data_IF_020639514007
#
_entry.id   IF_020639514007
#
_cell.length_a   1.000
_cell.length_b   1.000
_cell.length_c   1.000
_cell.angle_alpha   90.00
_cell.angle_beta   90.00
_cell.angle_gamma   90.00
#
_symmetry.space_group_name_H-M   'P 1'
#
loop_
_entity.id
_entity.type
_entity.pdbx_description
1 polymer ?
#
# COMPACT_ATOMS: atom_id res chain seq x y z
N UNK A 1 6.81 11.64 -22.32
CA UNK A 1 7.62 12.87 -21.17
C UNK A 1 6.65 13.28 -20.67
N UNK A 2 6.28 13.53 -19.83
CA UNK A 2 5.62 14.46 -19.10
C UNK A 2 5.79 15.50 -18.46
N UNK A 3 6.03 17.22 -18.71
CA UNK A 3 6.62 17.91 -18.30
C UNK A 3 4.86 18.72 -16.82
N UNK A 4 5.43 18.51 -15.51
CA UNK A 4 4.63 19.20 -15.14
C UNK A 4 5.24 20.79 -14.63
N UNK A 5 4.94 21.91 -14.93
CA UNK A 5 4.83 22.91 -14.27
C UNK A 5 3.69 23.66 -13.31
N UNK A 6 4.18 23.60 -11.84
CA UNK A 6 3.08 24.24 -11.10
C UNK A 6 3.95 25.76 -11.30
N UNK A 7 2.92 26.26 -11.10
CA UNK A 7 3.30 27.78 -11.15
C UNK A 7 2.27 27.97 -9.31
N UNK A 8 2.80 28.44 -8.47
CA UNK A 8 2.60 29.02 -7.00
C UNK A 8 2.05 30.45 -6.94
N UNK A 9 1.00 30.81 -6.73
CA UNK A 9 0.65 32.15 -6.67
C UNK A 9 1.23 32.73 -5.59
N UNK A 10 1.15 34.30 -5.95
CA UNK A 10 1.71 34.95 -4.83
C UNK A 10 0.93 35.21 -3.48
N UNK A 11 1.59 34.81 -2.48
CA UNK A 11 0.72 35.11 -1.45
C UNK A 11 0.89 35.61 -0.54
N UNK A 12 -0.40 36.41 0.15
CA UNK A 12 0.00 37.12 1.24
C UNK A 12 0.46 36.18 2.78
N UNK A 13 0.67 37.33 3.85
CA UNK A 13 1.46 36.67 5.19
C UNK A 13 -0.27 36.83 6.11
N UNK A 14 -0.82 35.46 6.41
CA UNK A 14 -1.93 35.37 7.19
C UNK A 14 -1.22 35.01 8.34
N UNK A 15 -2.07 35.75 9.37
CA UNK A 15 -1.87 35.58 11.04
C UNK A 15 -3.17 34.18 11.11
N UNK A 16 -3.15 33.60 11.82
CA UNK A 16 -3.77 32.49 12.36
C UNK A 16 -4.49 32.45 13.73
N UNK A 17 -3.95 33.48 14.39
CA UNK A 17 -3.60 33.50 15.84
C UNK A 17 -2.35 32.86 16.92
N UNK A 18 -1.42 32.28 15.93
CA UNK A 18 -0.60 31.24 16.52
C UNK A 18 0.53 31.41 15.49
N UNK A 19 0.39 31.36 13.97
CA UNK A 19 1.63 31.75 13.62
C UNK A 19 1.46 32.28 12.46
N UNK A 20 2.83 32.94 11.71
CA UNK A 20 2.21 33.78 10.56
C UNK A 20 2.79 32.70 9.14
N UNK A 21 1.36 32.66 8.19
CA UNK A 21 1.85 31.51 7.08
C UNK A 21 2.02 32.70 5.93
N UNK A 22 3.27 32.11 5.10
CA UNK A 22 3.70 33.16 4.07
C UNK A 22 3.69 32.13 2.67
N UNK A 23 3.01 32.59 1.88
CA UNK A 23 3.01 32.52 0.87
C UNK A 23 3.54 32.62 -0.28
N UNK A 24 4.80 32.06 -1.09
CA UNK A 24 5.08 32.51 -2.19
C UNK A 24 5.43 31.86 -3.38
N UNK A 25 5.14 32.82 -4.37
CA UNK A 25 5.32 32.32 -5.95
C UNK A 25 6.93 31.44 -5.86
N UNK A 26 6.55 30.68 -6.42
CA UNK A 26 7.67 29.84 -6.77
C UNK A 26 7.58 28.59 -8.21
N UNK A 27 8.38 29.13 -9.29
CA UNK A 27 8.16 28.91 -10.17
C UNK A 27 8.95 27.27 -10.17
N UNK A 28 8.57 26.09 -9.41
CA UNK A 28 8.83 24.42 -9.20
C UNK A 28 8.95 23.58 -10.82
N UNK A 29 9.63 23.11 -11.47
CA UNK A 29 10.11 22.82 -12.71
C UNK A 29 10.38 21.49 -11.89
N UNK A 30 9.26 20.34 -12.24
CA UNK A 30 9.52 18.87 -12.29
C UNK A 30 9.97 18.14 -13.92
N UNK A 31 10.46 17.28 -14.02
CA UNK A 31 11.03 16.58 -15.29
C UNK A 31 10.48 14.48 -14.45
N UNK A 32 9.22 14.27 -15.18
CA UNK A 32 8.76 13.07 -14.65
C UNK A 32 9.09 11.87 -16.33
N UNK A 33 9.82 10.87 -16.07
CA UNK A 33 9.82 9.86 -17.07
C UNK A 33 9.26 8.61 -16.15
N UNK A 34 8.06 8.04 -16.63
CA UNK A 34 7.89 6.52 -16.34
C UNK A 34 7.33 6.23 -17.25
N UNK A 35 7.42 4.18 -17.25
CA UNK A 35 6.89 3.47 -17.97
C UNK A 35 6.45 2.17 -16.61
N UNK A 36 5.07 1.38 -17.60
CA UNK A 36 5.20 -0.05 -16.93
C UNK A 36 4.84 -1.47 -17.93
N UNK A 37 5.03 -2.13 -17.62
CA UNK A 37 4.87 -3.49 -18.29
C UNK A 37 3.44 -4.39 -17.46
N UNK A 38 2.88 -5.07 -18.21
CA UNK A 38 1.97 -5.73 -17.59
C UNK A 38 1.87 -7.41 -18.66
N UNK A 39 2.24 -8.26 -17.91
CA UNK A 39 2.28 -9.87 -18.54
C UNK A 39 0.98 -10.30 -17.53
N UNK A 40 0.43 -11.13 -18.15
CA UNK A 40 -0.34 -12.23 -17.47
C UNK A 40 -0.66 -13.27 -18.25
N UNK A 41 -0.82 -14.29 -17.65
CA UNK A 41 -1.24 -15.69 -18.37
C UNK A 41 -2.13 -16.59 -17.78
N UNK A 42 -3.46 -17.08 -18.21
CA UNK A 42 -4.18 -18.43 -18.08
C UNK A 42 -3.76 -19.52 -17.94
N UNK A 43 -4.01 -20.36 -17.40
CA UNK A 43 -3.64 -21.87 -17.22
C UNK A 43 -4.99 -22.50 -17.07
N UNK A 44 -5.72 -22.81 -18.26
CA UNK A 44 -7.34 -22.71 -17.65
C UNK A 44 -7.79 -24.41 -16.74
N UNK A 45 -6.84 -25.48 -17.65
CA UNK A 45 -6.51 -26.87 -17.65
C UNK A 45 -6.28 -27.05 -15.82
N UNK A 46 -5.44 -25.93 -15.43
CA UNK A 46 -5.38 -25.76 -13.83
C UNK A 46 -5.73 -24.95 -13.09
N UNK A 47 -6.65 -24.32 -13.73
CA UNK A 47 -7.16 -23.13 -12.68
C UNK A 47 -6.94 -22.26 -12.21
N UNK A 48 -5.56 -21.83 -13.07
CA UNK A 48 -4.84 -20.93 -12.59
C UNK A 48 -3.94 -19.49 -13.13
N UNK A 49 -3.96 -18.66 -13.15
CA UNK A 49 -3.97 -17.41 -13.33
C UNK A 49 -2.68 -16.73 -13.32
N UNK A 50 -1.70 -16.33 -13.51
CA UNK A 50 -0.44 -15.85 -13.38
C UNK A 50 -0.19 -13.93 -13.87
N UNK A 51 0.03 -13.15 -12.79
CA UNK A 51 0.02 -12.14 -13.09
C UNK A 51 1.44 -11.06 -12.78
N UNK A 52 2.00 -10.40 -13.92
CA UNK A 52 3.41 -9.76 -13.45
C UNK A 52 3.10 -8.16 -14.05
N UNK A 53 3.24 -7.16 -12.84
CA UNK A 53 3.29 -5.95 -13.05
C UNK A 53 4.37 -5.57 -12.77
N UNK A 54 5.31 -4.69 -13.66
CA UNK A 54 6.17 -3.98 -13.18
C UNK A 54 6.18 -2.20 -13.91
N UNK A 55 6.66 -1.48 -12.81
CA UNK A 55 6.40 -0.13 -12.88
C UNK A 55 7.60 0.55 -12.56
N UNK A 56 8.26 1.78 -13.38
CA UNK A 56 9.26 2.16 -13.09
C UNK A 56 9.03 3.88 -13.49
N UNK A 57 9.66 4.76 -12.40
CA UNK A 57 9.12 6.34 -12.48
C UNK A 57 10.34 7.24 -11.96
N UNK A 58 10.97 7.80 -13.18
CA UNK A 58 12.24 8.79 -12.60
C UNK A 58 11.41 10.40 -12.29
N UNK A 59 12.11 10.92 -10.95
CA UNK A 59 11.59 12.45 -11.11
C UNK A 59 12.96 13.09 -10.73
N UNK A 60 12.75 13.94 -11.71
CA UNK A 60 13.89 15.15 -11.24
C UNK A 60 13.41 16.87 -11.51
N UNK A 61 14.04 17.15 -10.16
CA UNK A 61 13.19 18.59 -10.06
C UNK A 61 13.55 19.25 -9.03
N UNK A 62 13.13 20.89 -8.84
CA UNK A 62 13.24 21.70 -7.53
C UNK A 62 11.76 21.87 -7.01
N UNK A 63 12.26 21.52 -5.72
CA UNK A 63 11.16 21.84 -4.71
C UNK A 63 11.82 23.37 -3.42
N UNK A 64 11.40 24.04 -2.92
CA UNK A 64 11.23 24.68 -1.86
C UNK A 64 11.46 24.36 -0.74
N UNK A 65 11.92 24.56 0.10
CA UNK A 65 12.12 24.58 1.47
C UNK A 65 12.92 25.73 2.30
N UNK A 66 12.21 25.67 3.39
CA UNK A 66 12.41 27.17 4.43
C UNK A 66 13.27 28.75 3.18
N UNK A 67 12.62 29.24 1.69
CA UNK A 67 13.46 29.74 0.67
C UNK A 67 14.31 29.32 -0.07
N UNK A 68 14.52 28.46 -0.18
CA UNK A 68 15.71 27.66 -0.98
C UNK A 68 15.14 26.79 -1.45
N UNK A 69 15.78 26.58 -3.13
CA UNK A 69 15.84 25.99 -4.32
C UNK A 69 16.71 24.57 -3.94
N UNK A 70 16.04 23.19 -4.00
CA UNK A 70 16.97 22.65 -3.09
C UNK A 70 16.22 21.18 -4.49
N UNK A 71 17.11 20.97 -5.47
CA UNK A 71 17.02 20.18 -6.97
C UNK A 71 16.88 18.33 -5.95
N UNK A 72 16.42 17.54 -6.34
CA UNK A 72 16.18 16.18 -6.28
C UNK A 72 16.33 15.58 -7.98
N UNK A 73 16.53 14.63 -7.35
CA UNK A 73 16.41 13.16 -8.05
C UNK A 73 15.33 12.03 -7.38
N UNK A 74 14.73 11.68 -8.24
CA UNK A 74 13.59 10.08 -7.02
C UNK A 74 13.54 8.98 -8.33
N UNK A 75 14.19 7.92 -8.04
CA UNK A 75 13.70 6.64 -8.83
C UNK A 75 12.56 5.75 -8.11
N UNK A 76 11.67 5.41 -8.51
CA UNK A 76 10.90 4.25 -7.90
C UNK A 76 10.86 3.30 -8.89
N UNK A 77 10.62 1.58 -8.41
CA UNK A 77 10.48 0.91 -8.98
C UNK A 77 9.47 -0.11 -8.10
N UNK A 78 8.39 -0.77 -8.88
CA UNK A 78 7.58 -1.10 -8.14
C UNK A 78 7.05 -2.57 -8.95
N UNK A 79 7.31 -3.80 -8.45
CA UNK A 79 6.66 -5.38 -9.09
C UNK A 79 5.69 -5.60 -8.14
N UNK A 80 4.49 -5.99 -9.02
CA UNK A 80 3.65 -6.48 -8.41
C UNK A 80 3.21 -8.69 -8.85
N UNK A 81 3.78 -9.31 -8.65
CA UNK A 81 3.70 -10.56 -8.65
C UNK A 81 2.49 -11.03 -7.90
N UNK A 82 0.98 -11.72 -9.01
CA UNK A 82 0.18 -12.36 -8.56
C UNK A 82 0.20 -13.61 -9.11
N UNK A 83 -0.38 -14.40 -8.12
CA UNK A 83 -1.34 -15.79 -8.61
C UNK A 83 -2.32 -15.84 -8.26
N UNK A 84 -3.48 -16.45 -8.94
CA UNK A 84 -5.04 -16.97 -8.48
C UNK A 84 -4.78 -18.48 -8.84
N UNK A 85 -5.33 -19.05 -7.97
CA UNK A 85 -5.51 -20.40 -8.31
C UNK A 85 -7.37 -20.36 -8.03
N UNK A 86 -7.98 -20.72 -8.56
CA UNK A 86 -9.81 -21.56 -8.77
C UNK A 86 -10.14 -22.54 -9.03
N UNK A 87 -10.42 -23.24 -8.62
CA UNK A 87 -10.88 -24.92 -8.73
C UNK A 87 -11.98 -24.58 -8.74
N UNK A 88 -13.01 -25.65 -8.37
CA UNK A 88 -14.45 -25.52 -8.12
C UNK A 88 -14.86 -25.16 -6.90
N UNK A 89 -13.93 -25.98 -5.62
CA UNK A 89 -14.04 -25.91 -4.22
C UNK A 89 -13.27 -25.22 -3.77
N UNK A 90 -12.29 -24.51 -4.34
CA UNK A 90 -11.41 -23.68 -3.25
C UNK A 90 -11.15 -22.14 -4.40
N UNK A 91 -10.88 -20.86 -3.98
CA UNK A 91 -9.96 -20.30 -4.40
C UNK A 91 -8.67 -19.77 -3.46
N UNK A 92 -8.08 -20.04 -4.21
CA UNK A 92 -6.85 -19.42 -3.64
C UNK A 92 -5.94 -18.09 -4.07
N UNK A 93 -5.49 -16.99 -3.61
CA UNK A 93 -5.04 -15.87 -3.96
C UNK A 93 -3.60 -15.47 -3.53
N UNK A 94 -2.59 -15.18 -3.91
CA UNK A 94 -1.29 -14.59 -3.56
C UNK A 94 -1.36 -12.97 -4.58
N UNK A 95 -1.40 -11.96 -3.95
CA UNK A 95 -0.50 -10.50 -4.23
C UNK A 95 0.52 -10.41 -3.53
N UNK A 96 2.10 -9.86 -4.45
CA UNK A 96 2.99 -9.36 -3.46
C UNK A 96 3.02 -7.91 -4.52
N UNK A 97 3.94 -6.95 -3.37
CA UNK A 97 4.41 -5.45 -3.96
C UNK A 97 5.48 -5.17 -3.63
N UNK A 98 6.39 -4.79 -4.43
CA UNK A 98 7.52 -4.65 -3.64
C UNK A 98 8.07 -3.38 -4.46
N UNK A 99 8.39 -2.76 -3.53
CA UNK A 99 8.77 -1.23 -3.43
C UNK A 99 10.13 -0.71 -3.19
N UNK A 100 10.89 -0.25 -4.68
CA UNK A 100 12.14 0.42 -4.02
C UNK A 100 12.32 1.71 -4.98
N UNK A 101 12.36 2.86 -3.67
CA UNK A 101 12.44 3.71 -3.80
C UNK A 101 14.01 4.57 -3.33
N UNK A 102 14.60 5.38 -4.37
CA UNK A 102 15.62 5.90 -4.44
C UNK A 102 15.65 7.72 -4.16
N UNK A 103 15.98 7.91 -3.39
CA UNK A 103 16.07 9.68 -3.54
C UNK A 103 17.39 10.56 -3.43
N UNK A 104 17.87 11.22 -3.96
CA UNK A 104 19.51 11.91 -3.71
C UNK A 104 18.54 13.60 -4.08
N UNK A 105 19.19 14.41 -2.80
CA UNK A 105 18.74 15.66 -3.03
C UNK A 105 20.27 16.52 -2.59
N UNK A 106 20.22 17.61 -3.36
CA UNK A 106 21.18 18.35 -3.18
C UNK A 106 22.13 18.71 -2.26
N UNK A 107 23.58 18.43 -2.21
CA UNK A 107 24.43 18.17 -0.98
C UNK A 107 23.97 17.19 0.04
N UNK A 108 23.16 16.16 -0.40
CA UNK A 108 22.89 14.98 0.98
C UNK A 108 23.43 13.63 0.08
N UNK A 109 23.39 12.90 1.01
CA UNK A 109 23.14 11.25 0.60
C UNK A 109 22.29 10.68 -0.06
N UNK A 110 22.72 9.79 -0.66
CA UNK A 110 21.65 8.96 -0.73
C UNK A 110 20.91 8.64 -0.11
N UNK A 111 19.18 8.20 -0.46
CA UNK A 111 18.77 7.74 0.81
C UNK A 111 17.76 6.68 -0.63
N UNK A 112 17.82 5.41 0.00
CA UNK A 112 17.30 4.25 -0.04
C UNK A 112 16.22 3.58 0.48
N UNK A 113 14.61 3.25 -0.10
CA UNK A 113 13.90 2.62 0.96
C UNK A 113 13.47 1.37 -0.02
N UNK A 114 13.46 0.49 0.96
CA UNK A 114 12.41 -1.11 0.38
C UNK A 114 11.26 -1.38 1.09
N UNK A 115 10.20 -1.08 0.84
CA UNK A 115 8.67 -1.85 1.07
C UNK A 115 8.51 -2.60 0.32
N UNK A 116 7.79 -3.25 1.44
CA UNK A 116 7.06 -4.94 0.48
C UNK A 116 5.66 -5.36 1.22
N UNK A 117 4.76 -5.45 0.40
CA UNK A 117 3.23 -5.95 1.19
C UNK A 117 3.35 -7.40 0.50
N UNK A 118 2.62 -7.95 1.48
CA UNK A 118 2.47 -10.03 0.68
C UNK A 118 0.86 -10.01 1.08
N UNK A 119 -0.09 -10.30 0.08
CA UNK A 119 -1.12 -10.71 0.69
C UNK A 119 -1.57 -12.11 0.58
N UNK A 120 -2.17 -12.65 1.43
CA UNK A 120 -2.49 -14.40 0.73
C UNK A 120 -3.96 -14.50 0.91
N UNK A 121 -4.75 -14.78 0.57
CA UNK A 121 -6.31 -14.78 0.54
C UNK A 121 -6.44 -16.70 0.17
N UNK A 122 -7.35 -17.10 0.86
CA UNK A 122 -8.06 -18.68 0.99
C UNK A 122 -9.74 -18.74 1.13
N UNK A 123 -10.03 -19.08 0.45
CA UNK A 123 -11.68 -19.58 0.14
C UNK A 123 -12.04 -20.67 0.23
N UNK A 124 -13.03 -22.03 0.55
CA UNK A 124 -12.93 -23.03 0.18
C UNK A 124 -14.60 -23.39 1.23
N UNK A 125 -14.88 -24.06 -0.18
CA UNK A 125 -16.68 -24.35 0.48
C UNK A 125 -16.36 -25.82 0.85
N UNK A 126 -17.08 -26.64 1.83
CA UNK A 126 -17.18 -27.84 1.99
C UNK A 126 -18.80 -27.94 2.52
N UNK A 127 -19.05 -28.73 1.61
CA UNK A 127 -20.76 -29.19 1.80
C UNK A 127 -21.49 -27.84 1.91
N UNK A 128 -21.56 -27.56 3.35
CA UNK A 128 -22.62 -26.36 3.69
C UNK A 128 -21.56 -25.05 4.62
N UNK A 129 -20.47 -25.45 4.65
CA UNK A 129 -19.61 -24.48 5.27
C UNK A 129 -18.34 -23.77 4.13
N UNK A 130 -18.94 -22.20 4.35
CA UNK A 130 -17.96 -21.78 4.07
C UNK A 130 -16.85 -21.27 4.23
N UNK A 131 -15.61 -21.26 4.27
CA UNK A 131 -13.98 -20.95 5.06
C UNK A 131 -13.40 -19.86 4.46
N UNK A 132 -13.22 -19.18 5.30
CA UNK A 132 -12.09 -17.94 4.25
C UNK A 132 -11.23 -17.56 5.39
N UNK A 133 -10.39 -17.36 4.70
CA UNK A 133 -8.60 -16.72 5.66
C UNK A 133 -8.19 -15.90 4.50
N UNK A 134 -7.64 -14.76 5.57
CA UNK A 134 -6.43 -13.83 4.73
C UNK A 134 -5.33 -13.38 5.65
N UNK A 135 -4.46 -13.38 4.94
CA UNK A 135 -3.26 -13.07 5.70
C UNK A 135 -2.32 -11.68 4.87
N UNK A 136 -1.57 -10.45 5.57
CA UNK A 136 -0.92 -9.66 4.82
C UNK A 136 0.37 -9.31 5.76
N UNK A 137 1.03 -9.18 5.24
CA UNK A 137 2.29 -9.22 5.74
C UNK A 137 3.11 -7.89 5.04
N UNK A 138 3.16 -6.31 6.12
CA UNK A 138 3.50 -5.65 5.69
C UNK A 138 5.12 -5.07 6.36
N UNK A 139 6.09 -5.40 5.37
CA UNK A 139 7.54 -4.73 5.68
C UNK A 139 7.53 -3.38 5.16
N UNK A 140 7.94 -1.74 6.27
CA UNK A 140 7.99 -1.10 5.97
C UNK A 140 9.45 -0.32 6.33
N UNK A 141 10.24 0.23 5.65
CA UNK A 141 11.56 0.68 5.76
C UNK A 141 10.85 2.40 6.54
N UNK A 142 10.96 2.55 7.54
CA UNK A 142 10.63 4.01 8.50
C UNK A 142 12.27 4.94 8.34
N UNK A 143 13.36 4.30 8.50
CA UNK A 143 14.29 5.26 8.23
C UNK A 143 15.46 4.55 7.36
N UNK A 144 17.11 4.81 7.11
CA UNK A 144 18.08 3.97 6.81
C UNK A 144 18.39 3.40 8.42
N UNK A 145 18.10 2.03 7.87
CA UNK A 145 18.42 0.61 8.92
C UNK A 145 17.46 0.51 10.17
N UNK A 146 16.32 1.36 9.92
CA UNK A 146 15.49 1.12 11.13
C UNK A 146 13.49 0.38 10.41
N UNK A 147 13.33 -0.54 10.07
CA UNK A 147 12.26 -1.20 9.42
C UNK A 147 11.24 -1.81 10.36
N UNK A 148 9.53 -2.18 10.03
CA UNK A 148 8.82 -2.60 11.04
C UNK A 148 8.12 -3.17 9.80
N UNK A 149 7.94 -4.49 10.78
CA UNK A 149 7.29 -6.36 9.90
C UNK A 149 5.95 -6.11 10.64
N UNK A 150 4.83 -5.83 10.23
CA UNK A 150 3.06 -6.27 10.63
C UNK A 150 2.77 -7.28 9.83
N UNK A 151 2.26 -8.04 10.64
CA UNK A 151 1.64 -9.18 10.05
C UNK A 151 0.00 -8.79 10.98
N UNK A 152 -1.04 -9.22 9.31
CA UNK A 152 -2.48 -8.72 10.07
C UNK A 152 -3.10 -10.64 9.33
N UNK A 153 -4.03 -10.55 10.26
CA UNK A 153 -4.97 -11.90 9.39
C UNK A 153 -6.12 -12.39 9.83
N UNK A 154 -7.15 -12.28 9.07
CA UNK A 154 -8.58 -12.77 9.09
C UNK A 154 -9.14 -14.06 8.77
N UNK A 155 -9.63 -14.83 9.80
CA UNK A 155 -10.23 -15.94 9.54
C UNK A 155 -11.92 -16.12 9.59
N UNK A 156 -13.01 -16.48 8.97
CA UNK A 156 -14.54 -16.94 9.02
C UNK A 156 -14.47 -17.99 8.39
N UNK A 157 -15.63 -18.30 9.31
CA UNK A 157 -16.78 -19.55 9.00
C UNK A 157 -17.82 -19.72 8.72
N UNK A 158 -18.57 -19.97 7.79
CA UNK A 158 -20.10 -19.54 7.60
C UNK A 158 -20.87 -20.88 7.30
N UNK A 159 -21.43 -21.33 8.51
CA UNK A 159 -22.69 -22.36 8.11
C UNK A 159 -23.92 -22.08 7.31
N UNK A 160 -24.22 -22.82 6.38
CA UNK A 160 -25.57 -22.70 6.08
C UNK A 160 -26.45 -24.13 6.14
N UNK A 161 -27.58 -23.60 6.92
CA UNK A 161 -28.04 -24.50 6.62
C UNK A 161 -29.50 -24.12 6.18
N UNK A 162 -30.88 -25.02 5.64
CA UNK A 162 -32.02 -24.82 5.19
C UNK A 162 -32.24 -22.84 5.39
N UNK A 163 -32.76 -22.77 6.87
CA UNK A 163 -33.57 -21.80 7.02
C UNK A 163 -32.28 -20.79 8.24
N UNK A 164 -31.71 -21.35 8.48
CA UNK A 164 -30.21 -21.00 9.49
C UNK A 164 -29.00 -20.74 9.08
N UNK A 165 -28.25 -19.53 8.84
CA UNK A 165 -26.91 -19.21 8.72
C UNK A 165 -26.44 -18.30 9.82
N UNK A 166 -25.33 -19.13 10.50
CA UNK A 166 -24.34 -18.63 11.24
C UNK A 166 -22.87 -18.69 10.88
N UNK A 167 -22.53 -17.76 11.06
CA UNK A 167 -21.49 -17.04 10.62
C UNK A 167 -20.40 -16.22 12.03
N UNK A 168 -19.32 -16.85 12.02
CA UNK A 168 -17.99 -16.51 12.76
C UNK A 168 -17.19 -15.88 12.06
N UNK A 169 -16.61 -14.80 12.50
CA UNK A 169 -15.38 -14.17 12.09
C UNK A 169 -14.16 -13.60 13.08
N UNK A 170 -13.42 -13.86 12.78
CA UNK A 170 -11.95 -13.58 13.76
C UNK A 170 -11.25 -12.56 12.86
N UNK A 171 -11.08 -11.60 13.69
CA UNK A 171 -10.51 -10.32 12.95
C UNK A 171 -8.95 -10.14 13.60
N UNK A 172 -7.96 -9.42 13.34
CA UNK A 172 -6.78 -9.00 13.39
C UNK A 172 -5.96 -10.20 14.52
N UNK A 173 -5.94 -11.75 14.18
CA UNK A 173 -5.71 -12.71 14.53
C UNK A 173 -4.25 -12.43 15.54
N UNK A 174 -3.00 -11.93 15.15
CA UNK A 174 -2.04 -11.72 15.73
C UNK A 174 -2.11 -10.42 16.64
N UNK A 175 -3.88 -9.80 16.82
CA UNK A 175 -3.66 -8.78 18.03
C UNK A 175 -2.57 -7.79 17.73
N UNK A 176 -2.27 -6.67 16.60
CA UNK A 176 -2.04 -6.17 16.23
C UNK A 176 -2.33 -5.10 16.58
N UNK A 177 -1.62 -3.93 17.38
CA UNK A 177 -2.21 -2.64 17.75
C UNK A 177 -1.72 -1.55 17.07
N UNK A 178 -0.40 -1.93 16.17
CA UNK A 178 -0.08 -0.52 15.53
C UNK A 178 0.21 -1.02 14.15
N UNK A 179 -0.30 0.14 13.02
CA UNK A 179 0.50 0.09 11.73
C UNK A 179 1.11 1.42 11.60
N UNK A 180 2.75 1.37 10.86
CA UNK A 180 3.61 2.53 10.63
C UNK A 180 3.75 2.16 9.15
N UNK A 181 3.86 3.01 8.18
CA UNK A 181 4.61 3.36 6.83
C UNK A 181 4.92 4.41 6.68
N UNK A 182 6.17 4.66 5.83
CA UNK A 182 6.63 5.83 5.42
C UNK A 182 6.62 6.23 3.75
N UNK A 183 5.91 7.09 3.49
CA UNK A 183 6.01 7.45 2.18
C UNK A 183 7.25 8.60 1.76
N UNK A 184 7.34 8.56 0.76
CA UNK A 184 8.51 9.48 0.09
C UNK A 184 7.42 10.60 -1.00
N UNK A 185 7.85 11.53 -0.88
CA UNK A 185 7.71 12.61 -2.01
C UNK A 185 8.42 13.68 -2.32
N UNK A 186 9.22 13.62 -3.59
CA UNK A 186 10.60 14.29 -3.47
C UNK A 186 11.29 14.38 -2.80
N UNK A 187 10.83 15.72 -2.10
CA UNK A 187 12.20 15.68 -0.49
C UNK A 187 11.74 15.63 0.66
N UNK A 188 10.23 14.99 0.90
CA UNK A 188 9.57 15.10 2.18
C UNK A 188 9.65 13.84 2.31
N UNK A 189 9.68 13.42 3.50
CA UNK A 189 9.64 11.93 4.19
C UNK A 189 8.44 12.17 4.92
N UNK A 190 7.15 11.58 5.17
CA UNK A 190 6.15 11.53 5.74
C UNK A 190 5.71 9.66 6.48
N UNK A 191 5.61 9.64 7.78
CA UNK A 191 5.53 8.47 8.77
C UNK A 191 4.07 8.69 9.13
N UNK A 192 2.94 8.02 8.78
CA UNK A 192 1.95 7.82 8.96
C UNK A 192 2.08 6.58 10.34
N UNK A 193 1.12 6.56 11.55
CA UNK A 193 1.15 5.66 12.84
C UNK A 193 -0.29 5.40 12.45
N UNK A 194 -1.25 4.13 12.20
CA UNK A 194 -2.56 3.87 12.88
C UNK A 194 -2.75 3.02 13.68
N UNK A 195 -3.67 3.60 14.83
CA UNK A 195 -3.85 2.14 15.56
C UNK A 195 -5.39 1.22 15.09
N UNK A 196 -4.78 0.06 14.92
CA UNK A 196 -5.84 -1.10 15.05
C UNK A 196 -6.46 -1.35 15.83
N UNK A 197 -7.65 -1.53 15.31
CA UNK A 197 -8.39 -2.84 16.07
C UNK A 197 -7.98 -3.83 16.73
N UNK A 198 -8.46 -4.02 18.15
CA UNK A 198 -7.58 -5.13 18.77
C UNK A 198 -8.31 -6.41 18.00
N UNK A 199 -7.81 -7.55 18.49
CA UNK A 199 -8.79 -8.78 18.26
C UNK A 199 -10.39 -9.11 18.28
N UNK A 200 -11.02 -9.16 17.58
CA UNK A 200 -12.63 -9.48 17.68
C UNK A 200 -12.49 -10.71 17.13
N UNK A 201 -14.01 -11.45 18.04
CA UNK A 201 -14.57 -12.45 17.35
C UNK A 201 -16.11 -11.99 17.39
N UNK A 202 -16.07 -12.14 16.38
CA UNK A 202 -17.65 -11.65 15.98
C UNK A 202 -18.66 -13.12 15.37
N UNK A 203 -20.17 -13.29 16.13
CA UNK A 203 -21.30 -14.20 15.97
C UNK A 203 -22.20 -13.97 15.31
N UNK A 204 -22.81 -14.25 14.61
CA UNK A 204 -23.91 -14.15 13.89
C UNK A 204 -24.86 -15.14 13.40
N UNK A 205 -26.30 -14.94 13.71
CA UNK A 205 -27.52 -15.99 13.52
C UNK A 205 -28.43 -15.25 12.48
N UNK A 206 -28.35 -15.75 11.18
CA UNK A 206 -29.81 -15.23 11.07
C UNK A 206 -30.68 -16.18 9.89
N UNK A 207 -31.89 -16.26 10.12
CA UNK A 207 -33.09 -16.72 9.79
C UNK A 207 -33.80 -16.63 9.20
N UNK A 208 -34.27 -17.49 7.98
CA UNK A 208 -35.08 -16.76 7.10
C UNK A 208 -36.52 -17.68 7.45
N UNK A 209 -37.83 -17.21 7.21
CA UNK A 209 -38.72 -17.53 7.50
C UNK A 209 -38.88 -18.23 6.17
#
# INVERSE_FOLDING_TARGET
INQIMMYGTHGEQRWNGKYYTSLYKQDSKSNDIGGSLYISKGFYDLHLKTRLEGSYNYSKGEQYSSGKAISYTADNYTVKPSIDFSPSWCAFSYEGEFSFYNSKRQKMAKSSLFNWRQSVSATATISHVDLSFSLVHYHNELQEGSHLNTLLGDASAVWRMKKLRLSTELRNLFNKKNYMETIYSGISTTTDSYYLRPRELMISAQYSF
#
